data_IF_423789735070
#
_entry.id   IF_423789735070
#
_cell.length_a   1.000
_cell.length_b   1.000
_cell.length_c   1.000
_cell.angle_alpha   90.00
_cell.angle_beta   90.00
_cell.angle_gamma   90.00
#
_symmetry.space_group_name_H-M   'P 1'
#
loop_
_entity.id
_entity.type
_entity.pdbx_description
1 polymer ?
#
# COMPACT_ATOMS: atom_id res chain seq x y z
N UNK A 1 8.67 -13.12 14.04
CA UNK A 1 7.17 -12.68 14.46
C UNK A 1 6.92 -14.13 14.63
N UNK A 2 7.04 -14.92 15.20
CA UNK A 2 6.16 -16.39 14.24
C UNK A 2 4.73 -16.48 14.88
N UNK A 3 3.42 -16.19 14.06
CA UNK A 3 2.85 -16.83 13.64
C UNK A 3 1.79 -18.32 14.55
N UNK A 4 1.50 -18.67 15.16
CA UNK A 4 1.30 -20.13 15.54
C UNK A 4 -0.39 -20.23 14.99
N UNK A 5 -0.73 -20.81 14.42
CA UNK A 5 -1.91 -21.27 13.81
C UNK A 5 -2.45 -22.78 14.61
N UNK A 6 -3.64 -22.85 15.07
CA UNK A 6 -4.19 -24.23 16.02
C UNK A 6 -4.80 -24.48 14.57
N UNK A 7 -4.47 -26.07 14.23
CA UNK A 7 -4.79 -26.86 13.54
C UNK A 7 -6.32 -27.29 13.58
N UNK A 8 -6.71 -27.76 12.31
CA UNK A 8 -8.23 -28.21 11.94
C UNK A 8 -8.14 -29.54 11.62
N UNK A 9 -9.10 -30.38 12.14
CA UNK A 9 -9.30 -31.90 11.61
C UNK A 9 -9.80 -31.55 10.25
N UNK A 10 -8.89 -33.15 9.49
CA UNK A 10 -9.06 -33.40 8.06
C UNK A 10 -10.55 -34.11 7.57
N UNK A 11 -10.87 -33.22 7.16
CA UNK A 11 -12.18 -33.84 6.38
C UNK A 11 -12.82 -33.50 5.00
N UNK A 12 -12.99 -31.90 4.92
CA UNK A 12 -13.47 -31.03 3.60
C UNK A 12 -12.80 -29.85 3.57
N UNK A 13 -11.67 -29.63 2.98
CA UNK A 13 -11.05 -28.36 2.81
C UNK A 13 -9.74 -28.29 2.13
N UNK A 14 -9.44 -30.08 1.17
CA UNK A 14 -8.34 -30.07 0.82
C UNK A 14 -8.56 -29.38 -0.30
N UNK A 15 -8.33 -27.66 -0.35
CA UNK A 15 -7.96 -26.70 -1.57
C UNK A 15 -7.70 -25.35 -0.63
N UNK A 16 -6.71 -25.53 0.34
CA UNK A 16 -5.81 -24.70 1.36
C UNK A 16 -5.74 -23.46 -0.31
N UNK A 17 -6.06 -22.46 0.43
CA UNK A 17 -5.58 -21.21 -0.78
C UNK A 17 -4.32 -21.20 -0.79
N UNK A 18 -3.84 -21.08 -2.45
CA UNK A 18 -2.38 -20.90 -2.31
C UNK A 18 -1.75 -19.91 -2.00
N UNK A 19 -0.77 -19.47 -0.94
CA UNK A 19 -0.49 -18.39 -0.39
C UNK A 19 -1.07 -17.27 -1.39
N UNK A 20 -1.30 -16.27 -0.82
CA UNK A 20 -1.57 -15.03 -1.68
C UNK A 20 -0.01 -14.34 -1.93
N UNK A 21 -0.43 -13.02 -3.10
CA UNK A 21 0.50 -12.76 -3.68
C UNK A 21 1.39 -12.05 -2.52
N UNK A 22 2.65 -11.82 -2.47
CA UNK A 22 3.18 -11.61 -1.21
C UNK A 22 3.71 -10.08 -1.06
N UNK A 23 4.38 -9.56 0.41
CA UNK A 23 4.29 -8.08 0.30
C UNK A 23 5.13 -7.09 -0.68
N UNK A 24 5.39 -8.15 -1.37
CA UNK A 24 6.50 -7.57 -2.78
C UNK A 24 5.69 -6.90 -3.55
N UNK A 25 4.64 -7.90 -4.00
CA UNK A 25 3.45 -7.86 -4.93
C UNK A 25 1.90 -7.05 -4.82
N UNK A 26 2.04 -6.37 -3.03
CA UNK A 26 0.73 -5.68 -2.47
C UNK A 26 0.93 -4.00 -3.08
N UNK A 27 -0.48 -4.15 -3.43
CA UNK A 27 -0.57 -2.53 -4.62
C UNK A 27 -0.99 -1.60 -2.84
N UNK A 28 -0.63 -0.43 -3.11
CA UNK A 28 -1.49 0.25 -1.93
C UNK A 28 -2.89 1.06 -3.00
N UNK A 29 -3.97 0.34 -2.13
CA UNK A 29 -5.25 0.88 -2.77
C UNK A 29 -6.19 1.92 -1.91
N UNK A 30 -5.97 3.04 -2.50
CA UNK A 30 -6.74 4.45 -1.79
C UNK A 30 -5.62 5.36 -1.34
N UNK A 31 -4.71 5.52 -1.82
CA UNK A 31 -3.37 6.35 -2.23
C UNK A 31 -3.91 8.25 -1.14
N UNK A 32 -3.56 8.62 -0.26
CA UNK A 32 -3.66 9.82 0.63
C UNK A 32 -2.71 10.80 0.39
N UNK A 33 -3.16 11.81 0.46
CA UNK A 33 -1.95 12.97 0.46
C UNK A 33 -1.63 13.49 -1.38
N UNK A 34 -2.56 13.45 -2.42
CA UNK A 34 -2.03 13.46 -3.34
C UNK A 34 -0.89 12.63 -4.34
N UNK A 35 -0.72 11.36 -3.05
CA UNK A 35 0.14 10.61 -4.06
C UNK A 35 -0.35 9.23 -4.59
N UNK A 36 0.10 8.81 -5.73
CA UNK A 36 0.14 7.95 -6.18
C UNK A 36 0.70 6.79 -6.79
N UNK A 37 0.33 5.29 -7.41
CA UNK A 37 1.50 4.75 -8.25
C UNK A 37 1.27 3.24 -6.72
N UNK A 38 1.81 1.95 -7.12
CA UNK A 38 1.92 1.35 -6.23
C UNK A 38 1.68 1.11 -4.90
N UNK A 39 2.75 2.29 -4.65
CA UNK A 39 3.30 2.27 -2.98
C UNK A 39 2.96 3.55 -2.59
N UNK A 40 2.11 4.36 -3.69
CA UNK A 40 1.68 5.94 -2.96
C UNK A 40 3.56 6.53 -2.44
N UNK A 41 4.31 5.99 -3.24
CA UNK A 41 5.15 6.89 -3.60
C UNK A 41 5.60 7.73 -4.23
N UNK A 42 4.77 8.27 -5.80
CA UNK A 42 4.71 8.92 -6.13
C UNK A 42 3.79 10.40 -6.25
N UNK A 43 3.98 10.96 -6.42
CA UNK A 43 2.77 12.44 -6.31
C UNK A 43 2.29 12.95 -7.83
N UNK A 44 0.99 12.97 -7.42
CA UNK A 44 0.32 13.01 -8.85
C UNK A 44 0.57 14.91 -9.37
N UNK A 45 0.68 14.86 -10.61
CA UNK A 45 0.70 15.91 -11.42
C UNK A 45 1.04 17.14 -11.37
N UNK A 46 1.77 18.22 -10.44
CA UNK A 46 1.62 19.48 -10.81
C UNK A 46 2.41 19.60 -8.38
N UNK A 47 2.45 18.20 -8.24
CA UNK A 47 3.03 18.29 -6.84
C UNK A 47 4.56 17.58 -7.07
N UNK A 48 5.02 17.54 -5.68
CA UNK A 48 6.32 17.45 -5.44
C UNK A 48 6.55 16.76 -4.16
N UNK A 49 7.21 15.64 -3.99
CA UNK A 49 7.61 14.68 -2.95
C UNK A 49 8.03 15.87 -1.59
N UNK A 50 7.44 16.31 -0.47
CA UNK A 50 8.50 17.11 0.63
C UNK A 50 8.34 16.19 1.78
N UNK A 51 9.63 15.88 2.49
CA UNK A 51 9.17 14.98 3.70
C UNK A 51 8.08 13.85 3.69
N UNK A 52 7.98 13.19 2.66
CA UNK A 52 7.01 12.15 2.40
C UNK A 52 5.84 12.63 2.31
N UNK A 53 5.57 14.04 1.92
CA UNK A 53 4.06 14.95 1.53
C UNK A 53 3.93 15.11 0.64
N UNK A 54 3.25 14.76 -0.28
CA UNK A 54 3.09 15.32 -1.83
C UNK A 54 2.70 16.84 -1.49
N UNK A 55 3.54 18.17 -1.87
CA UNK A 55 3.33 19.70 -1.53
C UNK A 55 2.99 20.35 -3.16
N UNK A 56 2.04 21.06 -3.04
CA UNK A 56 2.00 21.87 -4.47
C UNK A 56 3.16 22.84 -4.39
N UNK A 57 3.77 22.90 -5.90
CA UNK A 57 4.86 24.13 -5.68
C UNK A 57 3.46 25.16 -5.62
N UNK A 58 3.83 26.05 -4.26
CA UNK A 58 3.23 27.58 -4.00
C UNK A 58 4.52 28.73 -4.54
N UNK A 59 4.33 29.23 -4.80
CA UNK A 59 5.18 30.54 -5.45
C UNK A 59 5.09 31.18 -3.84
N UNK A 60 6.60 31.88 -3.93
CA UNK A 60 6.05 33.06 -2.71
C UNK A 60 4.88 33.76 -2.31
N UNK A 61 3.76 33.96 -1.46
CA UNK A 61 2.78 35.11 -1.71
C UNK A 61 1.48 33.94 -2.34
N UNK A 62 1.21 32.95 -2.33
CA UNK A 62 0.14 32.23 -3.03
C UNK A 62 -0.54 32.28 -1.66
N UNK A 63 -2.04 32.07 -1.27
CA UNK A 63 -2.90 32.20 0.02
C UNK A 63 -2.73 31.21 0.23
#
# INVERSE_FOLDING_TARGET
SRGHSPGHSPGQLHTWVSEGPGEAQAVCVGCRNDSVGDRCDTCRAGFFMLDGTCTRWAPPGAP
#
